data_IF_446244935809
#
_entry.id   IF_446244935809
#
_cell.length_a   1.000
_cell.length_b   1.000
_cell.length_c   1.000
_cell.angle_alpha   90.00
_cell.angle_beta   90.00
_cell.angle_gamma   90.00
#
_symmetry.space_group_name_H-M   'P 1'
#
loop_
_entity.id
_entity.type
_entity.pdbx_description
1 polymer ?
#
# COMPACT_ATOMS: atom_id res chain seq x y z
N UNK A 1 -16.55 -2.54 -16.63
CA UNK A 1 -15.63 -3.58 -16.28
C UNK A 1 -15.88 -4.20 -15.03
N UNK A 2 -15.85 -5.43 -15.14
CA UNK A 2 -16.27 -5.90 -13.37
C UNK A 2 -15.22 -6.27 -12.91
N UNK A 3 -15.41 -6.27 -11.40
CA UNK A 3 -14.39 -6.36 -10.42
C UNK A 3 -13.92 -7.63 -10.36
N UNK A 4 -12.79 -8.01 -10.18
CA UNK A 4 -12.09 -9.15 -10.07
C UNK A 4 -11.72 -9.81 -8.64
N UNK A 5 -11.74 -10.73 -8.00
CA UNK A 5 -11.95 -11.49 -6.54
C UNK A 5 -12.98 -11.39 -6.10
N UNK A 6 -13.07 -11.62 -4.85
CA UNK A 6 -13.97 -11.62 -4.43
C UNK A 6 -14.83 -10.59 -4.07
N UNK A 7 -15.81 -9.82 -4.45
CA UNK A 7 -16.90 -9.06 -4.30
C UNK A 7 -18.03 -9.04 -3.01
N UNK A 8 -18.01 -7.79 -2.15
CA UNK A 8 -18.97 -7.86 -1.48
C UNK A 8 -18.89 -7.00 -0.15
N UNK A 9 -19.40 -6.94 0.58
CA UNK A 9 -19.52 -6.09 2.37
C UNK A 9 -18.10 -6.07 2.83
N UNK A 10 -17.45 -7.37 2.80
CA UNK A 10 -15.58 -7.38 3.33
C UNK A 10 -14.81 -6.95 2.56
N UNK A 11 -14.94 -6.29 1.38
CA UNK A 11 -14.05 -5.96 0.60
C UNK A 11 -13.84 -4.32 1.02
N UNK A 12 -12.22 -4.11 1.05
CA UNK A 12 -12.09 -2.46 1.05
C UNK A 12 -12.54 -1.93 -0.19
N UNK A 13 -12.77 -2.13 -1.52
CA UNK A 13 -13.23 -1.46 -2.45
C UNK A 13 -13.47 -2.52 -3.81
N UNK A 14 -14.35 -2.46 -4.48
CA UNK A 14 -14.48 -3.11 -5.82
C UNK A 14 -13.39 -3.27 -6.54
N UNK A 15 -12.39 -2.11 -6.76
CA UNK A 15 -11.27 -2.53 -7.88
C UNK A 15 -10.36 -1.86 -7.09
N UNK A 16 -9.89 -1.47 -5.82
CA UNK A 16 -8.42 -0.87 -5.90
C UNK A 16 -7.89 -0.59 -4.06
N UNK A 17 -6.98 -1.28 -4.00
CA UNK A 17 -6.23 -1.29 -2.80
C UNK A 17 -5.32 -0.26 -2.71
N UNK A 18 -4.50 0.13 -3.33
CA UNK A 18 -2.86 0.65 -3.08
C UNK A 18 -3.34 2.04 -2.72
N UNK A 19 -4.25 2.77 -3.55
CA UNK A 19 -4.50 4.21 -3.35
C UNK A 19 -5.27 4.38 -1.92
N UNK A 20 -5.87 3.30 -1.40
CA UNK A 20 -6.40 3.94 -0.04
C UNK A 20 -4.68 3.70 0.96
N UNK A 21 -3.78 2.47 0.66
CA UNK A 21 -2.89 2.43 1.33
C UNK A 21 -1.93 3.66 1.49
N UNK A 22 -1.63 4.17 0.36
CA UNK A 22 -0.47 4.97 0.35
C UNK A 22 -1.39 6.43 0.51
N UNK A 23 -2.54 6.55 0.18
CA UNK A 23 -3.75 7.47 0.21
C UNK A 23 -3.62 8.02 2.63
N UNK A 24 -3.67 6.68 2.33
CA UNK A 24 -3.72 7.40 4.20
C UNK A 24 -2.38 7.35 4.98
N UNK A 25 -1.37 7.26 4.31
CA UNK A 25 0.12 7.49 4.37
C UNK A 25 -0.19 9.13 4.25
N UNK A 26 -0.29 9.54 3.21
CA UNK A 26 -0.66 10.96 2.90
C UNK A 26 -0.81 11.77 4.16
N UNK A 27 -2.02 11.11 4.68
CA UNK A 27 -2.83 12.40 5.46
C UNK A 27 -2.32 11.81 7.12
N UNK A 28 -1.14 11.05 7.53
CA UNK A 28 -0.90 10.69 8.39
C UNK A 28 -0.26 12.41 9.07
N UNK A 29 -0.32 12.18 10.16
CA UNK A 29 0.09 13.42 11.25
C UNK A 29 -0.82 14.31 11.18
N UNK A 30 -1.75 14.14 9.99
CA UNK A 30 -2.70 15.90 9.77
C UNK A 30 -4.06 15.92 10.84
N UNK A 31 -4.07 17.06 11.47
CA UNK A 31 -4.81 17.53 12.76
C UNK A 31 -6.32 17.84 12.06
N UNK A 32 -6.80 18.63 10.49
CA UNK A 32 -7.68 18.78 10.44
C UNK A 32 -9.16 17.85 9.68
N UNK A 33 -7.99 16.57 8.77
CA UNK A 33 -8.52 15.79 8.29
C UNK A 33 -8.13 14.74 9.11
N UNK A 34 -9.10 13.98 10.00
CA UNK A 34 -9.20 12.71 10.70
C UNK A 34 -10.26 11.65 10.10
N UNK A 35 -9.76 10.25 10.26
CA UNK A 35 -10.33 9.19 9.59
C UNK A 35 -11.96 9.43 9.22
N UNK A 36 -13.03 9.91 10.37
CA UNK A 36 -14.20 9.79 9.95
C UNK A 36 -14.52 11.07 8.80
N UNK A 37 -13.34 11.84 8.98
CA UNK A 37 -13.56 13.38 7.75
C UNK A 37 -14.03 12.22 6.55
N UNK A 38 -13.55 11.74 5.57
CA UNK A 38 -14.12 10.74 4.53
C UNK A 38 -15.62 10.77 4.31
N UNK A 39 -15.76 10.94 5.89
CA UNK A 39 -18.19 10.55 5.57
C UNK A 39 -18.59 11.32 4.93
N UNK A 40 -17.83 13.15 5.13
CA UNK A 40 -18.42 13.95 4.64
C UNK A 40 -18.22 13.82 3.16
N UNK A 41 -19.36 14.53 2.46
CA UNK A 41 -18.97 14.61 0.66
C UNK A 41 -18.29 15.71 0.44
N UNK A 42 -19.12 16.81 1.51
CA UNK A 42 -18.41 18.47 1.31
C UNK A 42 -16.89 18.27 1.49
N UNK A 43 -16.11 17.65 2.56
CA UNK A 43 -14.95 17.24 2.77
C UNK A 43 -13.98 16.84 1.66
N UNK A 44 -14.78 15.47 1.67
CA UNK A 44 -14.13 15.02 0.55
C UNK A 44 -13.95 15.55 -1.39
N UNK A 45 -15.02 16.01 -1.47
CA UNK A 45 -15.17 16.93 -2.95
C UNK A 45 -13.99 18.13 -2.68
N UNK A 46 -13.90 18.72 -1.93
CA UNK A 46 -13.00 19.90 -1.58
C UNK A 46 -11.41 19.12 -1.73
N UNK A 47 -11.26 18.12 -1.02
CA UNK A 47 -9.87 17.41 -1.04
C UNK A 47 -9.47 16.22 -1.87
N UNK A 48 -10.35 15.86 -2.63
CA UNK A 48 -10.01 14.51 -3.52
C UNK A 48 -9.04 15.08 -4.44
N UNK A 49 -9.12 16.15 -5.42
CA UNK A 49 -7.73 16.70 -6.27
C UNK A 49 -6.05 16.10 -5.50
N UNK A 50 -6.48 16.42 -4.16
CA UNK A 50 -4.79 16.55 -3.48
C UNK A 50 -4.78 15.11 -2.54
N UNK A 51 -5.57 13.98 -2.35
CA UNK A 51 -5.14 13.03 -1.38
C UNK A 51 -6.25 12.13 -1.91
N UNK A 52 -5.08 10.77 -2.38
CA UNK A 52 -5.30 9.61 -2.49
C UNK A 52 -6.58 9.17 -2.19
N UNK A 53 -6.55 9.11 -1.11
CA UNK A 53 -7.88 8.09 -0.07
C UNK A 53 -8.95 8.90 -0.34
N UNK A 54 -8.86 10.31 -0.31
CA UNK A 54 -10.26 10.86 -0.27
C UNK A 54 -10.92 11.12 -2.12
N UNK A 55 -9.76 10.68 -3.22
CA UNK A 55 -10.37 10.79 -4.53
C UNK A 55 -10.88 9.69 -4.62
N UNK A 56 -10.71 8.24 -4.24
CA UNK A 56 -11.20 7.03 -4.04
C UNK A 56 -12.46 7.06 -3.69
N UNK A 57 -12.52 7.89 -2.60
CA UNK A 57 -13.90 8.06 -1.59
C UNK A 57 -14.84 8.57 -2.32
N UNK A 58 -14.53 10.69 -3.39
CA UNK A 58 -15.31 10.62 -4.11
C UNK A 58 -15.51 9.95 -5.45
N UNK A 59 -15.30 9.30 -6.34
CA UNK A 59 -15.08 7.86 -6.73
C UNK A 59 -16.14 6.81 -6.43
N UNK A 60 -16.11 6.16 -4.96
CA UNK A 60 -17.27 5.50 -4.30
C UNK A 60 -18.70 6.44 -4.27
N UNK A 61 -18.54 7.38 -3.70
CA UNK A 61 -19.50 8.59 -4.01
C UNK A 61 -20.37 8.90 -4.93
N UNK A 62 -19.99 8.56 -6.29
CA UNK A 62 -20.45 8.65 -7.67
C UNK A 62 -20.81 7.71 -8.12
N UNK A 63 -20.42 6.67 -7.97
CA UNK A 63 -20.55 5.00 -8.59
C UNK A 63 -21.52 4.52 -7.34
N UNK A 64 -21.56 4.82 -6.38
CA UNK A 64 -22.33 3.78 -5.53
C UNK A 64 -23.20 4.90 -4.93
N UNK A 65 -24.94 3.95 -4.81
CA UNK A 65 -25.50 4.90 -3.94
C UNK A 65 -26.34 4.33 -3.30
N UNK A 66 -26.90 5.26 -2.29
CA UNK A 66 -27.37 5.36 -0.86
C UNK A 66 -26.63 5.50 0.04
N UNK A 67 -26.86 4.87 1.35
CA UNK A 67 -26.07 5.45 2.71
C UNK A 67 -24.82 4.65 2.93
N UNK A 68 -23.82 4.95 3.26
CA UNK A 68 -22.02 4.87 2.80
C UNK A 68 -21.99 3.18 3.44
N UNK A 69 -22.56 2.86 4.63
CA UNK A 69 -22.25 2.00 5.21
C UNK A 69 -22.76 0.67 4.77
N UNK A 70 -23.63 0.74 4.26
CA UNK A 70 -24.85 -0.06 2.67
C UNK A 70 -23.79 -0.71 2.01
N UNK A 71 -22.82 -0.06 1.00
CA UNK A 71 -22.19 -0.48 0.02
C UNK A 71 -20.73 -0.28 0.26
N UNK A 72 -19.50 0.51 1.32
CA UNK A 72 -18.45 0.28 1.77
C UNK A 72 -18.50 0.43 3.04
N UNK A 73 -19.01 -0.56 3.54
CA UNK A 73 -19.12 -1.08 4.87
C UNK A 73 -16.95 -1.45 5.81
N UNK A 74 -16.67 -1.71 4.93
CA UNK A 74 -14.92 -1.78 5.53
C UNK A 74 -14.53 -0.69 5.66
N UNK A 75 -14.81 0.34 4.71
CA UNK A 75 -14.89 2.03 4.57
C UNK A 75 -15.22 2.56 6.13
N UNK A 76 -16.96 2.29 6.15
CA UNK A 76 -17.50 2.60 7.04
C UNK A 76 -16.63 2.45 8.50
N UNK A 77 -16.67 1.05 8.56
CA UNK A 77 -15.63 0.67 9.73
C UNK A 77 -14.37 1.45 10.29
N UNK A 78 -13.12 1.36 8.92
CA UNK A 78 -12.14 2.23 8.89
C UNK A 78 -12.46 3.51 9.70
N UNK A 79 -13.52 4.31 9.37
CA UNK A 79 -13.89 5.36 9.83
C UNK A 79 -13.79 6.07 11.55
N UNK A 80 -13.73 5.28 12.48
CA UNK A 80 -14.17 5.05 13.45
C UNK A 80 -12.47 4.62 13.62
N UNK A 81 -11.64 4.69 13.27
CA UNK A 81 -9.77 4.51 13.70
C UNK A 81 -9.62 5.89 14.23
N UNK A 82 -9.31 5.85 15.15
CA UNK A 82 -8.82 7.48 15.46
C UNK A 82 -7.87 8.00 15.08
N UNK A 83 -6.68 7.51 14.09
CA UNK A 83 -5.35 7.93 13.39
C UNK A 83 -5.30 7.68 12.67
N UNK A 84 -4.99 8.10 11.45
CA UNK A 84 -4.28 8.13 10.52
C UNK A 84 -3.20 7.59 9.93
N UNK A 85 -2.45 6.80 10.87
CA UNK A 85 -1.16 6.35 11.03
C UNK A 85 -1.76 5.37 11.58
N UNK A 86 -2.51 4.50 12.46
CA UNK A 86 -3.27 3.46 12.84
C UNK A 86 -3.95 3.03 11.36
N UNK A 87 -4.76 3.69 10.84
CA UNK A 87 -5.22 3.37 9.49
C UNK A 87 -4.61 3.14 8.56
N UNK A 88 -3.30 3.53 8.45
CA UNK A 88 -2.33 3.01 7.31
C UNK A 88 -1.91 2.01 7.96
N UNK A 89 -1.46 1.41 9.36
CA UNK A 89 -0.88 0.19 9.99
C UNK A 89 -2.10 -0.97 9.59
N UNK A 90 -2.99 -0.34 9.75
CA UNK A 90 -4.23 -1.71 9.44
C UNK A 90 -4.20 -1.97 8.12
N UNK A 91 -4.10 -1.15 6.94
CA UNK A 91 -4.34 -1.25 5.81
C UNK A 91 -3.22 -2.04 5.50
N UNK A 92 -1.71 -1.86 5.48
CA UNK A 92 -0.73 -2.39 5.41
C UNK A 92 -0.77 -4.20 5.71
N UNK A 93 -1.33 -4.46 6.77
CA UNK A 93 -2.02 -5.55 7.29
C UNK A 93 -3.05 -6.34 6.47
N UNK A 94 -3.94 -5.50 6.26
CA UNK A 94 -5.02 -5.75 5.67
C UNK A 94 -4.39 -6.19 3.69
N UNK A 95 -3.25 -5.46 3.05
CA UNK A 95 -2.66 -5.78 2.11
C UNK A 95 -1.94 -7.48 1.73
N UNK A 96 -1.52 -7.39 3.12
CA UNK A 96 -0.58 -8.54 3.09
C UNK A 96 -2.08 -9.42 2.94
N UNK A 97 -2.57 -9.98 3.97
CA UNK A 97 -3.48 -10.51 4.25
C UNK A 97 -4.69 -11.15 3.10
N UNK A 98 -4.69 -9.72 2.60
CA UNK A 98 -6.35 -9.98 1.93
C UNK A 98 -5.66 -10.12 0.09
N UNK A 99 -4.67 -9.24 -0.05
CA UNK A 99 -3.65 -9.53 -1.28
C UNK A 99 -2.50 -10.34 -1.62
N UNK A 100 -1.51 -10.29 -1.21
CA UNK A 100 -0.50 -10.89 -1.12
C UNK A 100 -0.66 -12.24 -0.72
N UNK A 101 -1.02 -12.77 0.12
CA UNK A 101 -1.81 -13.84 0.76
C UNK A 101 -2.03 -15.10 0.22
N UNK A 102 -3.45 -14.15 -0.76
CA UNK A 102 -4.42 -14.71 -1.08
C UNK A 102 -4.20 -14.99 -2.74
N UNK A 103 -3.81 -16.64 -2.81
CA UNK A 103 -3.19 -17.08 -4.18
C UNK A 103 -4.61 -16.67 -5.14
N UNK A 104 -5.72 -16.74 -5.26
CA UNK A 104 -6.53 -16.27 -6.64
C UNK A 104 -6.74 -15.12 -6.62
N UNK A 105 -6.12 -13.68 -6.19
CA UNK A 105 -5.89 -12.60 -5.83
C UNK A 105 -4.30 -12.16 -6.85
N UNK A 106 -3.27 -13.23 -6.33
CA UNK A 106 -1.41 -12.89 -6.66
C UNK A 106 -1.55 -14.02 -7.76
N UNK A 107 -2.24 -15.19 -8.06
CA UNK A 107 -2.19 -16.15 -9.45
C UNK A 107 -1.52 -15.58 -10.81
N UNK A 108 -1.76 -14.26 -11.03
CA UNK A 108 -1.07 -13.99 -12.10
C UNK A 108 0.03 -13.09 -11.98
N UNK A 109 0.77 -12.84 -11.02
CA UNK A 109 1.87 -12.23 -11.06
C UNK A 109 2.84 -13.08 -11.71
N UNK A 110 3.56 -11.74 -12.51
CA UNK A 110 4.86 -12.43 -13.44
C UNK A 110 6.28 -12.30 -12.58
N UNK A 111 6.95 -13.42 -12.33
CA UNK A 111 8.44 -13.55 -12.08
C UNK A 111 9.36 -13.81 -13.58
N UNK A 112 10.04 -12.73 -12.72
CA UNK A 112 11.37 -12.80 -13.88
C UNK A 112 12.43 -12.26 -13.33
N UNK A 113 13.60 -11.60 -14.47
CA UNK A 113 14.76 -11.37 -13.64
C UNK A 113 15.10 -10.35 -12.57
N UNK A 114 13.74 -9.24 -12.42
CA UNK A 114 14.07 -7.99 -11.75
C UNK A 114 13.26 -8.90 -10.70
N UNK A 115 12.27 -9.40 -10.62
CA UNK A 115 11.71 -9.95 -9.69
C UNK A 115 11.17 -11.52 -9.72
N UNK A 116 12.86 -11.99 -8.68
CA UNK A 116 13.07 -13.58 -8.90
C UNK A 116 12.02 -14.19 -8.03
N UNK A 117 11.47 -15.47 -8.28
CA UNK A 117 10.97 -16.33 -7.50
C UNK A 117 11.49 -16.68 -6.49
N UNK A 118 12.73 -17.34 -6.69
CA UNK A 118 13.74 -17.61 -6.11
C UNK A 118 14.00 -16.86 -4.60
N UNK A 119 14.44 -17.71 -3.55
CA UNK A 119 14.51 -17.59 -2.07
C UNK A 119 15.55 -16.38 -2.35
N UNK A 120 15.43 -15.81 -1.40
CA UNK A 120 16.32 -14.52 -1.25
C UNK A 120 17.27 -14.93 -0.29
N UNK A 121 18.69 -14.80 -0.80
CA UNK A 121 19.83 -15.49 -0.41
C UNK A 121 20.49 -14.76 1.15
N UNK A 122 20.28 -13.37 1.13
CA UNK A 122 20.14 -12.49 2.44
C UNK A 122 19.28 -12.52 3.66
N UNK A 123 18.00 -13.73 3.20
CA UNK A 123 17.32 -13.87 4.29
C UNK A 123 18.06 -15.11 5.43
N UNK A 124 19.38 -14.99 5.93
CA UNK A 124 19.95 -15.12 7.09
C UNK A 124 19.23 -13.98 8.39
N UNK A 125 18.46 -14.28 9.29
CA UNK A 125 17.89 -13.43 9.75
C UNK A 125 18.70 -12.18 10.54
N UNK A 126 19.47 -11.34 10.39
CA UNK A 126 20.23 -10.39 11.37
C UNK A 126 18.69 -10.16 12.51
N UNK A 127 19.52 -10.89 13.57
CA UNK A 127 18.66 -10.59 14.75
C UNK A 127 18.67 -9.32 15.01
N UNK A 128 17.38 -8.95 15.01
CA UNK A 128 16.44 -7.60 14.96
C UNK A 128 17.03 -7.11 16.48
N UNK A 129 18.11 -6.30 16.82
CA UNK A 129 18.72 -6.04 18.20
C UNK A 129 17.66 -4.90 18.56
N UNK A 130 16.88 -4.95 19.38
CA UNK A 130 15.96 -3.67 19.62
C UNK A 130 16.85 -2.33 19.82
N UNK A 131 16.28 -1.73 19.01
CA UNK A 131 17.36 -0.44 18.70
C UNK A 131 16.40 0.21 19.86
N UNK A 132 17.51 0.98 20.50
CA UNK A 132 17.11 1.57 21.64
C UNK A 132 16.42 3.01 21.42
N UNK A 133 15.36 3.56 21.98
CA UNK A 133 14.85 4.46 21.39
C UNK A 133 15.58 5.76 22.11
N UNK A 134 16.37 6.50 21.45
CA UNK A 134 17.18 7.54 22.10
C UNK A 134 16.53 9.12 21.62
N UNK A 135 15.78 9.48 22.17
CA UNK A 135 15.61 10.71 22.17
C UNK A 135 16.95 11.71 21.83
N UNK A 136 16.47 12.43 20.70
CA UNK A 136 17.03 14.03 20.81
C UNK A 136 18.75 13.91 19.94
N UNK A 137 18.83 14.33 18.64
CA UNK A 137 19.62 15.37 18.22
C UNK A 137 20.90 14.96 17.64
N UNK A 138 21.55 14.82 16.38
CA UNK A 138 22.12 15.73 15.80
C UNK A 138 22.40 14.85 14.37
N UNK A 139 22.73 16.09 13.57
CA UNK A 139 23.13 15.85 11.56
C UNK A 139 24.62 15.01 11.65
N UNK A 140 25.12 14.35 11.00
CA UNK A 140 25.65 13.89 10.13
C UNK A 140 25.66 13.13 8.65
N UNK A 141 25.79 13.21 7.70
CA UNK A 141 25.63 12.58 6.06
C UNK A 141 26.16 11.50 6.18
N UNK A 142 25.56 10.35 6.16
CA UNK A 142 26.32 9.30 5.15
C UNK A 142 25.83 9.14 4.13
N UNK A 143 26.01 9.36 2.76
CA UNK A 143 25.77 8.52 1.31
C UNK A 143 26.01 7.10 1.72
N UNK A 144 24.72 6.01 1.31
CA UNK A 144 25.28 5.20 1.02
C UNK A 144 24.92 5.24 -0.37
N UNK A 145 26.15 4.99 -0.57
CA UNK A 145 26.72 3.94 -2.39
C UNK A 145 26.57 2.71 -2.33
N UNK A 146 25.10 2.44 -2.82
CA UNK A 146 24.66 1.30 -3.58
C UNK A 146 25.35 0.71 -4.57
N UNK A 147 26.80 -0.06 -4.27
CA UNK A 147 27.16 -0.61 -5.47
C UNK A 147 26.42 -1.98 -6.21
N UNK A 148 26.31 -1.26 -7.42
CA UNK A 148 25.42 -2.43 -8.42
C UNK A 148 26.25 -3.25 -8.48
N UNK A 149 25.67 -4.85 -8.87
CA UNK A 149 26.68 -5.75 -9.38
C UNK A 149 27.18 -5.72 -10.70
N UNK A 150 28.04 -6.10 -11.35
CA UNK A 150 29.07 -5.46 -12.11
C UNK A 150 27.73 -6.90 -13.34
N UNK A 151 27.72 -5.72 -14.74
CA UNK A 151 26.77 -6.89 -15.63
C UNK A 151 27.42 -8.19 -16.10
N UNK A 152 27.09 -9.20 -16.28
CA UNK A 152 27.30 -10.56 -16.95
C UNK A 152 28.29 -10.72 -18.30
N UNK A 153 29.38 -10.80 -18.80
CA UNK A 153 30.36 -10.70 -19.39
C UNK A 153 29.35 -11.10 -20.67
N UNK A 154 29.76 -10.60 -22.45
CA UNK A 154 29.56 -11.41 -23.03
C UNK A 154 29.90 -12.49 -24.01
N UNK A 155 29.31 -13.96 -23.64
CA UNK A 155 29.72 -14.61 -24.59
C UNK A 155 29.47 -14.47 -25.57
N UNK A 156 31.01 -14.28 -26.26
CA UNK A 156 31.17 -14.72 -27.79
C UNK A 156 31.01 -15.74 -28.55
N UNK A 157 30.42 -16.28 -29.26
CA UNK A 157 30.52 -17.71 -29.70
C UNK A 157 32.25 -17.98 -30.16
N UNK A 158 32.68 -18.88 -29.89
CA UNK A 158 34.12 -19.15 -30.79
C UNK A 158 33.75 -19.97 -31.78
N UNK A 159 34.58 -19.18 -33.11
CA UNK A 159 34.60 -19.81 -34.77
C UNK A 159 35.22 -21.10 -34.35
N UNK A 160 35.49 -22.14 -34.26
CA UNK A 160 36.44 -23.22 -34.60
C UNK A 160 36.98 -22.90 -36.00
N UNK A 161 38.44 -23.23 -36.11
CA UNK A 161 39.17 -23.16 -37.48
C UNK A 161 39.20 -24.24 -38.15
#
# INVERSE_FOLDING_TARGET
MEPAGSQGVHSLDDYQFIPFLWGSAQLAGNKSLIPDSYLKPTVVETNAHKYLFLDCVNFINQTKSGPFYQHSNQLWNISAVPTWTKVNSGLFKMYEGEVLKKFPVVQHFRFGSLFSFEKRCDSEAVPVVPRPVAHTNAVTSDVIECKMPPPPSPHLPKIDE
#
